data_IF_907671933238
#
_entry.id   IF_907671933238
#
_cell.length_a   1.000
_cell.length_b   1.000
_cell.length_c   1.000
_cell.angle_alpha   90.00
_cell.angle_beta   90.00
_cell.angle_gamma   90.00
#
_symmetry.space_group_name_H-M   'P 1'
#
loop_
_entity.id
_entity.type
_entity.pdbx_description
1 polymer ?
#
# COMPACT_ATOMS: atom_id res chain seq x y z
N UNK A 1 8.48 10.86 1.87
CA UNK A 1 9.48 9.74 2.77
C UNK A 1 8.76 8.33 2.59
N UNK A 2 7.66 8.23 2.81
CA UNK A 2 7.08 6.72 2.82
C UNK A 2 6.98 5.97 1.62
N UNK A 3 6.33 6.67 0.80
CA UNK A 3 6.46 6.22 -0.83
C UNK A 3 7.49 5.69 -1.13
N UNK A 4 8.80 6.11 -0.77
CA UNK A 4 10.31 5.79 -1.29
C UNK A 4 10.50 4.23 -0.45
N UNK A 5 10.23 4.13 1.32
CA UNK A 5 10.53 3.25 1.64
C UNK A 5 9.44 2.00 1.25
N UNK A 6 8.39 2.27 1.30
CA UNK A 6 7.29 0.68 0.72
C UNK A 6 8.11 0.31 -0.89
N UNK A 7 8.19 1.50 -1.55
CA UNK A 7 8.83 0.84 -2.96
C UNK A 7 10.20 -0.01 -2.67
N UNK A 8 11.38 0.59 -1.67
CA UNK A 8 12.44 -0.46 -1.28
C UNK A 8 11.85 -2.05 -0.80
N UNK A 9 10.82 -1.59 0.36
CA UNK A 9 10.62 -2.63 1.22
C UNK A 9 9.89 -3.84 -0.20
N UNK A 10 9.30 -2.96 -0.84
CA UNK A 10 8.50 -4.26 -1.48
C UNK A 10 9.19 -4.91 -2.90
N UNK A 11 10.38 -4.00 -3.37
CA UNK A 11 11.67 -4.42 -4.76
C UNK A 11 12.61 -5.10 -4.15
N UNK A 12 12.72 -5.39 -2.57
CA UNK A 12 13.65 -5.85 -1.69
C UNK A 12 13.20 -7.27 -1.65
N UNK A 13 11.75 -7.60 -1.85
CA UNK A 13 11.16 -9.07 -1.56
C UNK A 13 10.32 -9.43 -2.60
N UNK A 14 10.59 -10.10 -3.38
CA UNK A 14 9.70 -10.78 -4.74
C UNK A 14 8.29 -11.24 -4.12
N UNK A 15 8.39 -12.37 -2.75
CA UNK A 15 7.04 -12.21 -2.55
C UNK A 15 5.92 -11.08 -2.01
N UNK A 16 6.91 -10.39 -0.99
CA UNK A 16 5.81 -9.51 -1.23
C UNK A 16 5.35 -8.51 -2.15
N UNK A 17 5.76 -8.36 -3.03
CA UNK A 17 5.85 -7.40 -4.54
C UNK A 17 4.70 -8.22 -5.24
N UNK A 18 4.92 -9.75 -5.29
CA UNK A 18 4.28 -10.24 -6.21
C UNK A 18 2.12 -10.45 -5.39
N UNK A 19 2.89 -10.60 -3.59
CA UNK A 19 1.43 -9.99 -2.93
C UNK A 19 0.52 -9.29 -2.88
N UNK A 20 1.03 -7.90 -2.92
CA UNK A 20 0.91 -6.50 -3.49
C UNK A 20 -0.12 -6.79 -4.91
N UNK A 21 0.68 -7.20 -5.63
CA UNK A 21 0.65 -7.45 -7.14
C UNK A 21 -1.07 -7.84 -7.54
N UNK A 22 -0.72 -9.03 -6.82
CA UNK A 22 -2.69 -9.95 -6.53
C UNK A 22 -3.46 -10.01 -5.94
N UNK A 23 -3.40 -8.04 -4.93
CA UNK A 23 -4.63 -7.98 -4.71
C UNK A 23 -5.26 -7.38 -5.86
N UNK A 24 -4.64 -7.05 -7.07
CA UNK A 24 -5.66 -6.80 -8.03
C UNK A 24 -6.11 -5.58 -8.15
N UNK A 25 -7.56 -4.73 -8.18
CA UNK A 25 -7.54 -3.27 -8.11
C UNK A 25 -8.86 -3.78 -6.63
N UNK A 26 -8.85 -4.12 -5.61
CA UNK A 26 -9.12 -3.94 -4.74
C UNK A 26 -8.57 -2.93 -3.87
N UNK A 27 -9.46 -2.22 -2.71
CA UNK A 27 -9.13 -1.15 -1.80
C UNK A 27 -8.07 -1.97 -1.15
N UNK A 28 -7.31 -1.31 -0.38
CA UNK A 28 -6.49 -1.65 0.78
C UNK A 28 -6.25 -0.88 1.87
N UNK A 29 -6.63 -1.47 2.87
CA UNK A 29 -7.29 -0.73 4.15
C UNK A 29 -6.49 -1.13 5.13
N UNK A 30 -6.14 -0.31 6.03
CA UNK A 30 -4.53 -0.34 7.11
C UNK A 30 -6.15 -0.64 8.30
N UNK A 31 -6.54 -1.72 8.92
CA UNK A 31 -7.53 -1.48 10.11
C UNK A 31 -6.60 -1.46 11.24
N UNK A 32 -6.30 -0.16 11.69
CA UNK A 32 -5.88 -0.07 12.86
C UNK A 32 -6.81 1.01 13.56
N UNK A 33 -7.49 0.70 15.14
CA UNK A 33 -8.20 1.09 16.24
C UNK A 33 -7.24 1.87 16.04
N UNK A 34 -5.94 2.29 16.52
CA UNK A 34 -5.36 3.34 17.06
C UNK A 34 -4.47 4.71 16.47
N UNK A 35 -4.59 3.99 15.17
CA UNK A 35 -4.07 5.10 14.19
C UNK A 35 -5.07 5.46 13.35
N UNK A 36 -5.49 7.10 13.25
CA UNK A 36 -6.09 7.50 11.96
C UNK A 36 -5.39 8.13 10.86
N UNK A 37 -4.39 8.20 11.00
CA UNK A 37 -3.31 8.56 10.15
C UNK A 37 -3.01 7.63 8.97
N UNK A 38 -2.40 6.31 9.60
CA UNK A 38 -2.19 5.69 8.42
C UNK A 38 -2.85 4.59 8.46
N UNK A 39 -3.62 4.74 9.16
CA UNK A 39 -5.05 3.63 9.39
C UNK A 39 -6.77 4.21 9.06
N UNK A 40 -7.41 3.62 9.40
CA UNK A 40 -8.66 3.92 9.61
C UNK A 40 -10.02 4.48 10.74
N UNK A 41 -8.44 4.25 12.07
CA UNK A 41 -9.22 4.52 13.14
C UNK A 41 -10.09 4.16 13.35
N UNK A 42 -10.40 4.14 14.95
CA UNK A 42 -11.56 3.26 15.69
C UNK A 42 -12.85 3.51 15.74
N UNK A 43 -12.92 4.66 14.57
CA UNK A 43 -14.81 4.94 13.78
C UNK A 43 -14.34 5.07 12.55
N UNK A 44 -13.62 4.21 12.19
CA UNK A 44 -13.42 4.04 10.32
C UNK A 44 -13.38 5.20 9.52
N UNK A 45 -13.01 6.22 10.25
CA UNK A 45 -12.71 7.74 9.55
C UNK A 45 -11.75 8.48 9.30
N UNK A 46 -10.58 7.51 9.75
CA UNK A 46 -8.72 7.48 9.27
C UNK A 46 -8.55 7.67 8.45
N UNK A 47 -7.62 8.16 7.53
CA UNK A 47 -7.09 8.37 6.37
C UNK A 47 -6.90 7.18 5.49
N UNK A 48 -6.53 6.45 6.11
CA UNK A 48 -5.78 5.25 5.47
C UNK A 48 -4.53 5.91 4.37
N UNK A 49 -3.52 6.38 5.08
CA UNK A 49 -2.65 6.91 3.80
C UNK A 49 -1.58 5.93 3.70
N UNK A 50 -1.28 4.57 4.50
CA UNK A 50 -0.64 3.26 4.18
C UNK A 50 -1.38 2.52 3.33
N UNK A 51 -2.78 2.44 2.62
CA UNK A 51 -3.77 1.70 2.00
C UNK A 51 -3.24 2.67 0.40
N UNK A 52 -3.47 4.24 0.87
CA UNK A 52 -3.14 5.00 -0.55
C UNK A 52 -1.74 4.51 -0.95
N UNK A 53 -0.73 4.54 -0.05
CA UNK A 53 0.71 4.73 -0.85
C UNK A 53 1.10 3.44 -1.35
N UNK A 54 0.38 1.97 -1.04
CA UNK A 54 0.50 0.47 -1.25
C UNK A 54 -0.01 0.82 -2.48
N UNK A 55 -1.35 1.26 -3.00
CA UNK A 55 -2.33 1.33 -4.27
C UNK A 55 -1.07 2.34 -5.47
N UNK A 56 -0.84 2.97 -4.74
CA UNK A 56 0.17 4.02 -5.71
C UNK A 56 1.22 3.17 -6.17
N UNK A 57 2.02 2.83 -5.68
CA UNK A 57 3.23 1.72 -5.49
C UNK A 57 2.36 0.69 -6.03
N UNK A 58 1.36 0.31 -6.52
CA UNK A 58 1.32 -1.13 -7.35
C UNK A 58 1.11 -0.67 -8.16
N UNK A 59 0.68 0.68 -8.41
CA UNK A 59 -0.03 1.53 -10.17
C UNK A 59 1.77 1.37 -10.50
N UNK A 60 2.41 1.90 -9.66
CA UNK A 60 3.97 2.05 -10.31
C UNK A 60 4.63 0.96 -10.78
N UNK A 61 4.39 -0.07 -10.02
CA UNK A 61 4.82 -1.43 -10.36
C UNK A 61 4.40 -2.59 -11.72
N UNK A 62 2.80 -1.95 -12.30
CA UNK A 62 2.39 -2.08 -12.83
C UNK A 62 2.75 -1.56 -14.43
N UNK A 63 3.27 0.11 -13.85
CA UNK A 63 3.57 0.80 -15.42
C UNK A 63 5.10 -0.10 -15.69
N UNK A 64 5.72 -0.28 -14.13
CA UNK A 64 7.40 -0.62 -14.78
C UNK A 64 7.14 -1.63 -15.68
N UNK A 65 6.44 -2.87 -15.55
CA UNK A 65 6.66 -4.01 -15.52
C UNK A 65 5.87 -3.92 -17.08
N UNK A 66 4.91 -2.94 -17.22
CA UNK A 66 4.75 -3.06 -18.82
C UNK A 66 5.71 -1.85 -20.11
N UNK A 67 6.82 -1.36 -19.67
CA UNK A 67 8.28 -1.16 -20.28
C UNK A 67 9.00 -2.28 -20.06
#
# INVERSE_FOLDING_TARGET
MMDKVVYHKFTQHPGLKAELLSTGDADLVEDSDRDSFWGIGKDKKGRNELGKALERLQDKLRREASL
#
